data_IF_155826928228
#
_entry.id   IF_155826928228
#
_cell.length_a   1.000
_cell.length_b   1.000
_cell.length_c   1.000
_cell.angle_alpha   90.00
_cell.angle_beta   90.00
_cell.angle_gamma   90.00
#
_symmetry.space_group_name_H-M   'P 1'
#
loop_
_entity.id
_entity.type
_entity.pdbx_description
1 polymer ?
#
# COMPACT_ATOMS: atom_id res chain seq x y z
N UNK A 1 42.09 -6.58 11.23
CA UNK A 1 41.77 -6.21 10.07
C UNK A 1 40.83 -7.59 9.11
N UNK A 2 39.63 -6.57 8.21
CA UNK A 2 38.20 -7.22 7.47
C UNK A 2 37.65 -8.22 8.49
N UNK A 3 36.28 -7.56 8.24
CA UNK A 3 35.47 -6.82 7.78
C UNK A 3 34.38 -8.07 6.85
N UNK A 4 33.43 -8.70 7.42
CA UNK A 4 32.23 -9.23 6.99
C UNK A 4 31.25 -8.27 6.77
N UNK A 5 30.69 -7.74 5.97
CA UNK A 5 29.60 -7.18 6.30
C UNK A 5 28.18 -8.08 5.42
N UNK A 6 27.84 -8.31 6.49
CA UNK A 6 26.42 -9.16 6.16
C UNK A 6 25.15 -8.27 5.31
N UNK A 7 24.70 -9.26 4.80
CA UNK A 7 24.02 -7.88 3.06
C UNK A 7 23.10 -7.62 4.03
N UNK A 8 23.03 -6.57 4.40
CA UNK A 8 21.53 -5.43 5.17
C UNK A 8 20.74 -6.17 4.19
N UNK A 9 19.44 -6.56 5.63
CA UNK A 9 18.54 -7.07 5.03
C UNK A 9 17.73 -5.83 4.18
N UNK A 10 17.59 -6.18 3.55
CA UNK A 10 16.51 -5.43 2.41
C UNK A 10 15.50 -5.04 3.37
N UNK A 11 15.17 -3.39 3.35
CA UNK A 11 14.10 -3.04 4.48
C UNK A 11 12.64 -3.90 4.39
N UNK A 12 12.26 -4.81 5.24
CA UNK A 12 10.64 -5.27 5.73
C UNK A 12 10.84 -4.68 6.67
N UNK A 13 9.86 -3.10 6.45
CA UNK A 13 9.54 -2.63 7.34
C UNK A 13 7.89 -3.51 8.23
N UNK A 14 8.36 -4.21 8.90
CA UNK A 14 7.68 -5.78 8.98
C UNK A 14 7.23 -5.03 10.38
N UNK A 15 6.23 -4.38 10.11
CA UNK A 15 5.18 -3.77 11.77
C UNK A 15 3.91 -2.57 11.12
N UNK A 16 4.12 -2.31 10.20
CA UNK A 16 2.68 -1.30 9.33
C UNK A 16 2.20 -2.59 8.40
N UNK A 17 1.20 -3.11 8.53
CA UNK A 17 0.14 -3.45 7.17
C UNK A 17 0.35 -2.85 6.44
N UNK A 18 0.73 -2.87 5.18
CA UNK A 18 0.45 -1.54 4.19
C UNK A 18 -1.23 -1.70 3.70
N UNK A 19 -1.50 -0.08 3.12
CA UNK A 19 -2.82 0.53 2.88
C UNK A 19 -3.44 -0.83 2.09
N UNK A 20 -3.33 -1.46 1.23
CA UNK A 20 -3.50 -2.65 0.50
C UNK A 20 -3.87 -3.87 1.00
N UNK A 21 -2.81 -4.48 2.21
CA UNK A 21 -3.41 -5.55 2.97
C UNK A 21 -4.50 -5.08 4.16
N UNK A 22 -4.88 -3.88 4.37
CA UNK A 22 -5.97 -3.30 5.09
C UNK A 22 -6.96 -3.74 4.31
N UNK A 23 -6.76 -2.61 3.51
CA UNK A 23 -7.97 -3.23 2.22
C UNK A 23 -8.26 -4.25 1.78
N UNK A 24 -8.02 -5.39 1.62
CA UNK A 24 -8.01 -6.73 1.43
C UNK A 24 -8.93 -7.21 2.70
N UNK A 25 -8.77 -6.60 3.88
CA UNK A 25 -10.17 -7.11 5.05
C UNK A 25 -10.92 -6.31 5.18
N UNK A 26 -10.83 -4.94 4.89
CA UNK A 26 -11.64 -3.91 5.03
C UNK A 26 -13.40 -4.01 4.18
N UNK A 27 -12.79 -4.06 2.82
CA UNK A 27 -13.45 -4.26 1.54
C UNK A 27 -13.15 -5.57 0.54
N UNK A 28 -13.20 -6.54 1.12
CA UNK A 28 -13.02 -7.99 0.18
C UNK A 28 -13.26 -7.77 -1.12
N UNK A 29 -14.33 -7.07 -1.62
CA UNK A 29 -14.57 -6.99 -2.92
C UNK A 29 -13.28 -5.83 -3.73
N UNK A 30 -12.53 -5.51 -2.93
CA UNK A 30 -11.48 -4.90 -3.49
C UNK A 30 -9.88 -5.51 -3.36
N UNK A 31 -10.12 -7.17 -2.97
CA UNK A 31 -8.91 -8.10 -2.72
C UNK A 31 -8.15 -8.13 -3.97
N UNK A 32 -8.81 -8.31 -4.52
CA UNK A 32 -8.12 -8.32 -6.11
C UNK A 32 -7.21 -7.37 -6.74
N UNK A 33 -8.13 -5.91 -6.61
CA UNK A 33 -7.07 -4.91 -7.07
C UNK A 33 -6.14 -4.72 -5.52
N UNK A 34 -6.06 -5.32 -4.75
CA UNK A 34 -5.28 -4.72 -3.35
C UNK A 34 -4.02 -5.87 -3.81
N UNK A 35 -4.02 -6.90 -4.01
CA UNK A 35 -3.10 -7.70 -4.59
C UNK A 35 -2.54 -7.25 -5.51
N UNK A 36 -3.29 -7.25 -6.63
CA UNK A 36 -2.46 -6.40 -7.75
C UNK A 36 -1.57 -5.47 -7.32
N UNK A 37 -1.97 -4.37 -6.86
CA UNK A 37 -1.19 -2.99 -6.52
C UNK A 37 -0.23 -3.26 -5.25
N UNK A 38 -0.22 -4.49 -4.21
CA UNK A 38 1.01 -5.19 -3.71
C UNK A 38 1.83 -5.69 -4.47
N UNK A 39 1.68 -6.44 -4.99
CA UNK A 39 2.23 -7.40 -6.55
C UNK A 39 3.47 -6.20 -6.65
N UNK A 40 3.20 -4.91 -7.06
CA UNK A 40 3.99 -3.90 -8.10
C UNK A 40 4.77 -3.25 -6.85
N UNK A 41 4.46 -3.10 -5.63
CA UNK A 41 4.79 -2.44 -4.62
C UNK A 41 6.74 -2.13 -4.48
N UNK A 42 7.23 -3.20 -4.68
CA UNK A 42 8.80 -3.80 -5.11
C UNK A 42 9.22 -2.82 -6.13
N UNK A 43 8.41 -3.15 -7.29
CA UNK A 43 8.93 -2.62 -8.74
C UNK A 43 9.25 -1.49 -8.39
N UNK A 44 7.76 -0.07 -8.21
CA UNK A 44 7.74 1.02 -7.73
C UNK A 44 9.36 1.47 -6.79
N UNK A 45 8.92 1.25 -5.36
CA UNK A 45 10.33 1.03 -4.51
C UNK A 45 12.25 1.23 -5.37
N UNK A 46 11.85 0.43 -6.34
CA UNK A 46 13.40 0.37 -7.19
C UNK A 46 13.26 1.64 -8.13
N UNK A 47 12.11 1.96 -8.73
CA UNK A 47 11.66 3.16 -10.01
C UNK A 47 12.04 4.24 -8.64
N UNK A 48 11.89 4.75 -7.47
CA UNK A 48 11.58 5.99 -6.98
C UNK A 48 12.90 6.29 -6.40
N UNK A 49 13.84 4.81 -6.22
CA UNK A 49 15.08 4.90 -6.04
C UNK A 49 16.00 4.88 -7.09
N UNK A 50 15.74 5.58 -8.04
CA UNK A 50 16.32 5.73 -9.68
C UNK A 50 16.98 4.62 -9.96
N UNK A 51 16.66 3.41 -9.93
CA UNK A 51 17.14 2.03 -10.57
C UNK A 51 16.64 2.60 -12.28
N UNK A 52 17.57 2.35 -13.18
CA UNK A 52 17.81 2.15 -14.22
C UNK A 52 17.37 0.94 -14.55
N UNK A 53 15.85 0.55 -15.59
CA UNK A 53 15.26 -0.62 -15.91
C UNK A 53 14.09 -1.10 -14.54
N UNK A 54 14.30 -0.39 -13.54
CA UNK A 54 13.09 -1.26 -12.74
C UNK A 54 11.89 -1.00 -12.88
N UNK A 55 11.15 0.41 -14.14
CA UNK A 55 9.92 -0.50 -14.74
C UNK A 55 9.92 0.21 -16.03
N UNK A 56 9.46 -0.24 -16.96
CA UNK A 56 9.03 -0.25 -18.59
C UNK A 56 8.24 0.93 -19.03
N UNK A 57 8.17 1.86 -20.02
CA UNK A 57 7.19 3.01 -20.40
C UNK A 57 5.79 2.14 -20.31
N UNK A 58 5.37 0.68 -20.49
CA UNK A 58 4.85 0.21 -21.24
C UNK A 58 4.03 -0.22 -19.66
N UNK A 59 4.93 -0.77 -18.57
CA UNK A 59 4.46 -1.02 -17.48
C UNK A 59 4.30 0.22 -16.48
N UNK A 60 4.35 1.36 -16.61
CA UNK A 60 3.73 2.67 -16.27
C UNK A 60 2.64 2.86 -16.74
N UNK A 61 2.03 2.72 -18.09
CA UNK A 61 1.18 2.89 -18.64
C UNK A 61 0.04 1.79 -18.06
N UNK A 62 0.48 0.58 -18.51
CA UNK A 62 -0.55 -0.28 -17.77
C UNK A 62 -0.65 0.17 -16.12
N UNK A 63 -0.01 0.61 -15.33
CA UNK A 63 -0.34 0.64 -14.03
C UNK A 63 -1.14 1.98 -13.90
N UNK A 64 -1.34 2.87 -14.25
CA UNK A 64 -1.97 3.87 -14.54
C UNK A 64 -3.50 3.87 -15.04
N UNK A 65 -3.46 2.62 -16.32
CA UNK A 65 -4.99 1.68 -16.63
C UNK A 65 -5.26 1.31 -15.69
N UNK A 66 -4.51 0.24 -14.41
CA UNK A 66 -5.19 -0.29 -14.18
C UNK A 66 -5.57 0.64 -12.73
N UNK A 67 -4.72 1.68 -12.22
CA UNK A 67 -5.36 2.44 -10.83
C UNK A 67 -6.52 3.25 -11.73
N UNK A 68 -6.84 4.08 -12.81
CA UNK A 68 -7.73 4.46 -13.68
C UNK A 68 -8.96 3.86 -13.29
N UNK A 69 -8.79 2.84 -13.39
CA UNK A 69 -10.12 1.45 -13.61
C UNK A 69 -10.62 1.38 -12.15
N UNK A 70 -9.53 1.01 -10.90
CA UNK A 70 -9.39 1.13 -9.18
C UNK A 70 -10.49 2.30 -9.22
N UNK A 71 -10.05 3.65 -9.66
CA UNK A 71 -10.44 4.65 -9.22
C UNK A 71 -12.18 4.51 -9.09
N UNK A 72 -12.23 4.10 -10.46
CA UNK A 72 -13.67 4.34 -11.00
C UNK A 72 -14.71 3.39 -10.32
N UNK A 73 -14.16 2.38 -9.97
CA UNK A 73 -14.90 1.11 -9.16
C UNK A 73 -14.96 1.65 -7.45
N UNK A 74 -13.98 2.10 -7.33
CA UNK A 74 -14.27 3.26 -5.62
C UNK A 74 -15.26 4.28 -5.89
N UNK A 75 -14.97 5.31 -7.06
CA UNK A 75 -15.73 6.09 -6.77
C UNK A 75 -17.35 5.63 -6.62
N UNK A 76 -17.59 4.56 -7.48
CA UNK A 76 -18.87 4.00 -7.81
C UNK A 76 -19.73 3.41 -6.49
N UNK A 77 -18.50 2.79 -5.97
CA UNK A 77 -18.99 2.25 -4.08
C UNK A 77 -18.93 3.37 -3.31
N UNK A 78 -18.32 4.04 -3.06
CA UNK A 78 -18.55 5.51 -2.21
C UNK A 78 -19.95 6.43 -2.50
N UNK A 79 -20.28 6.65 -3.72
CA UNK A 79 -21.45 6.78 -3.97
C UNK A 79 -22.94 6.34 -3.78
N UNK A 80 -22.30 4.60 -3.37
CA UNK A 80 -23.80 4.12 -3.38
C UNK A 80 -23.67 3.74 -1.44
N UNK A 81 -23.03 3.94 -1.27
CA UNK A 81 -22.57 3.70 0.40
C UNK A 81 -21.72 4.91 1.18
N UNK A 82 -22.52 5.91 1.57
CA UNK A 82 -21.20 6.94 2.57
C UNK A 82 -20.96 6.61 3.82
N UNK A 83 -19.63 5.58 3.83
CA UNK A 83 -19.16 5.25 4.96
C UNK A 83 -18.17 6.06 5.04
N UNK A 84 -17.30 7.01 6.15
CA UNK A 84 -16.32 7.82 6.15
C UNK A 84 -15.56 6.52 7.60
N UNK A 85 -13.89 6.53 6.89
CA UNK A 85 -13.48 5.76 8.49
C UNK A 85 -13.76 6.68 9.44
N UNK A 86 -14.16 6.05 10.96
CA UNK A 86 -14.12 6.42 11.96
C UNK A 86 -12.45 6.62 12.46
N UNK A 87 -12.06 8.02 12.49
CA UNK A 87 -10.89 8.14 13.25
C UNK A 87 -10.72 6.99 13.78
N UNK A 88 -9.45 6.64 14.17
CA UNK A 88 -9.20 5.88 14.78
C UNK A 88 -8.87 6.19 16.29
N UNK A 89 -10.29 6.15 17.30
CA UNK A 89 -10.42 7.31 18.28
C UNK A 89 -9.11 6.70 18.81
N UNK A 90 -7.91 7.99 19.07
CA UNK A 90 -6.56 7.71 19.78
C UNK A 90 -7.01 7.14 20.88
N UNK A 91 -5.88 6.51 21.35
CA UNK A 91 -6.32 5.89 22.44
C UNK A 91 -6.20 7.39 24.00
N UNK A 92 -6.41 8.02 23.77
CA UNK A 92 -6.27 8.89 24.75
C UNK A 92 -8.05 8.80 25.72
N UNK A 93 -7.92 7.82 26.61
CA UNK A 93 -8.73 7.57 27.58
C UNK A 93 -8.34 6.50 28.42
N UNK A 94 -7.58 6.76 29.37
CA UNK A 94 -7.15 6.64 30.79
C UNK A 94 -6.04 7.37 31.03
N UNK A 95 -6.70 8.72 31.36
CA UNK A 95 -7.29 9.71 32.95
C UNK A 95 -6.37 8.77 33.53
N UNK A 96 -5.47 9.37 34.25
CA UNK A 96 -5.83 10.43 35.32
C UNK A 96 -6.62 9.66 36.40
N UNK A 97 -6.49 9.19 37.25
CA UNK A 97 -6.43 8.27 38.79
C UNK A 97 -5.47 8.11 39.21
N UNK A 98 -4.72 9.18 39.82
CA UNK A 98 -4.63 9.84 41.41
C UNK A 98 -2.71 9.67 41.72
#
# INVERSE_FOLDING_TARGET
GRGGGTPARRGRRAGIRSAWELLTETAPELAEWSSHFASGAARRARAEAGIRGAASSGDAENLLRDAAMFLRLVERMLVLQPVLPQPRADRAETEDAV
#
